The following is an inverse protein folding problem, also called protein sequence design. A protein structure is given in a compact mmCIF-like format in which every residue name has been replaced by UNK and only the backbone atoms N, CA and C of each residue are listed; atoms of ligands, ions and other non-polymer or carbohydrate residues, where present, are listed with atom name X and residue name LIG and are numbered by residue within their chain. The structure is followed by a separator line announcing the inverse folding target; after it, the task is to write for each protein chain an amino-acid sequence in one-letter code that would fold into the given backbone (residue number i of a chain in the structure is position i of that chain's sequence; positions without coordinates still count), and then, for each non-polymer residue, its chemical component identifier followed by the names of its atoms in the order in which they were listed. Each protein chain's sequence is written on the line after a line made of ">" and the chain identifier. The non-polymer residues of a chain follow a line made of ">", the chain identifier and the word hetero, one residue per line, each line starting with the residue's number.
data_IF_719561814178
#
_entry.id   IF_719561814178
#
_cell.length_a   1.000
_cell.length_b   1.000
_cell.length_c   1.000
_cell.angle_alpha   90.00
_cell.angle_beta   90.00
_cell.angle_gamma   90.00
#
_symmetry.space_group_name_H-M   'P 1'
#
loop_
_entity.id
_entity.type
_entity.pdbx_description
1 polymer ?
#
# COMPACT_ATOMS: atom_id res chain seq x y z
N UNK A 1 19.49 -3.45 -27.51
CA UNK A 1 20.07 -4.32 -26.08
C UNK A 1 20.71 -2.56 -26.17
N UNK A 2 20.45 -2.38 -24.67
CA UNK A 2 21.08 -0.87 -24.63
C UNK A 2 22.39 -1.04 -23.34
N UNK A 3 23.54 -0.40 -23.95
CA UNK A 3 24.54 -0.33 -23.39
C UNK A 3 24.74 0.09 -22.01
N UNK A 4 23.84 1.34 -21.23
CA UNK A 4 23.61 2.06 -20.39
C UNK A 4 22.97 1.59 -19.58
N UNK A 5 22.38 0.45 -19.92
CA UNK A 5 21.42 -0.30 -19.50
C UNK A 5 22.64 -1.44 -18.42
N UNK A 6 23.34 -2.17 -19.22
CA UNK A 6 24.29 -3.40 -19.11
C UNK A 6 25.66 -2.72 -18.11
N UNK A 7 26.25 -1.35 -18.45
CA UNK A 7 26.74 -0.72 -17.37
C UNK A 7 25.97 -0.70 -15.67
N UNK A 8 24.80 -0.72 -16.04
CA UNK A 8 24.13 -0.68 -14.23
C UNK A 8 23.84 -1.64 -13.87
N UNK A 9 23.46 -2.81 -14.62
CA UNK A 9 23.64 -4.12 -14.55
C UNK A 9 24.61 -4.72 -14.12
N UNK A 10 26.21 -4.72 -14.58
CA UNK A 10 27.63 -4.48 -13.95
C UNK A 10 27.67 -4.37 -12.59
N UNK A 11 27.56 -3.32 -12.29
CA UNK A 11 27.24 -3.17 -10.69
C UNK A 11 26.71 -3.47 -9.95
N UNK A 12 25.28 -3.87 -10.36
CA UNK A 12 24.56 -4.58 -9.14
C UNK A 12 24.74 -5.93 -9.40
N UNK A 13 25.25 -6.06 -10.42
CA UNK A 13 25.62 -7.89 -10.75
C UNK A 13 26.63 -8.49 -10.58
N UNK A 14 27.75 -8.00 -10.16
CA UNK A 14 29.48 -8.15 -10.08
C UNK A 14 29.60 -9.34 -9.38
N UNK A 15 28.89 -9.82 -8.14
CA UNK A 15 28.78 -10.59 -7.08
C UNK A 15 28.67 -10.12 -5.51
N UNK A 16 28.16 -11.18 -4.78
CA UNK A 16 28.28 -10.76 -3.38
C UNK A 16 29.26 -9.94 -2.48
N UNK A 17 30.73 -9.65 -3.06
CA UNK A 17 31.71 -8.95 -2.59
C UNK A 17 32.24 -7.73 -3.60
N UNK A 18 31.80 -7.62 -4.50
CA UNK A 18 32.07 -6.90 -5.82
C UNK A 18 31.07 -5.96 -6.30
N UNK A 19 29.53 -6.36 -5.77
CA UNK A 19 28.36 -5.67 -6.34
C UNK A 19 28.69 -4.29 -5.68
N UNK A 20 28.37 -3.20 -6.71
CA UNK A 20 28.62 -1.35 -5.76
C UNK A 20 26.53 -1.57 -5.81
N UNK A 21 26.44 -0.28 -4.92
CA UNK A 21 25.26 0.38 -5.02
C UNK A 21 25.36 1.30 -5.66
N UNK A 22 24.28 1.56 -6.86
CA UNK A 22 23.97 2.75 -7.68
C UNK A 22 23.63 4.09 -6.73
N UNK A 23 23.82 4.69 -7.20
CA UNK A 23 23.79 6.35 -6.64
C UNK A 23 21.92 6.56 -7.19
N UNK A 24 21.30 7.37 -6.23
CA UNK A 24 20.45 8.09 -6.60
C UNK A 24 20.11 8.09 -8.00
N UNK A 25 21.15 8.76 -8.60
CA UNK A 25 20.78 9.11 -10.21
C UNK A 25 20.64 7.47 -10.85
N UNK A 26 21.47 6.93 -10.84
CA UNK A 26 21.79 5.59 -11.74
C UNK A 26 20.97 4.47 -11.27
N UNK A 27 19.95 4.86 -10.09
CA UNK A 27 18.79 3.79 -9.96
C UNK A 27 17.49 4.47 -10.26
N UNK A 28 17.37 5.98 -10.28
CA UNK A 28 16.18 6.43 -11.21
C UNK A 28 16.17 5.89 -12.75
N UNK A 29 17.63 6.49 -13.40
CA UNK A 29 17.74 6.00 -14.71
C UNK A 29 17.77 4.38 -14.80
N UNK A 30 18.45 4.12 -14.21
CA UNK A 30 17.74 2.16 -14.29
C UNK A 30 16.55 1.78 -14.06
N UNK A 31 15.67 2.36 -13.76
CA UNK A 31 14.09 2.35 -13.49
C UNK A 31 12.90 2.75 -14.48
N UNK A 32 13.86 4.01 -14.44
CA UNK A 32 12.80 4.24 -15.26
C UNK A 32 13.27 3.83 -17.08
N UNK A 33 14.62 3.29 -17.66
CA UNK A 33 14.95 2.21 -18.63
C UNK A 33 13.98 1.12 -18.36
N UNK A 34 13.94 0.62 -17.27
CA UNK A 34 12.79 -0.67 -16.95
C UNK A 34 11.68 -0.36 -17.39
N UNK A 35 10.99 0.54 -17.10
CA UNK A 35 9.71 0.69 -16.96
C UNK A 35 9.28 1.18 -18.49
N UNK A 36 10.13 2.24 -19.39
CA UNK A 36 10.00 2.60 -21.03
C UNK A 36 10.47 1.25 -21.75
N UNK A 37 10.81 0.01 -20.98
CA UNK A 37 11.04 -1.12 -21.77
C UNK A 37 12.27 -0.69 -22.68
N UNK A 38 13.70 0.44 -22.49
CA UNK A 38 14.69 0.40 -23.36
C UNK A 38 15.58 -0.39 -23.01
N UNK A 39 15.83 -0.97 -21.92
CA UNK A 39 16.40 -2.27 -21.66
C UNK A 39 15.43 -4.11 -22.13
N UNK A 40 16.42 -4.44 -22.69
CA UNK A 40 15.46 -5.97 -22.87
C UNK A 40 15.05 -6.33 -22.17
N UNK A 41 14.56 -7.79 -22.50
CA UNK A 41 14.04 -8.61 -21.19
C UNK A 41 14.90 -9.53 -20.33
N UNK A 42 15.92 -9.77 -21.32
CA UNK A 42 17.00 -10.70 -20.15
C UNK A 42 17.62 -9.51 -19.48
N UNK A 43 17.90 -8.26 -19.88
CA UNK A 43 18.57 -7.39 -19.15
C UNK A 43 17.85 -6.68 -17.74
N UNK A 44 16.39 -6.78 -18.15
CA UNK A 44 15.49 -5.96 -16.66
C UNK A 44 15.79 -7.46 -15.88
N UNK A 45 15.22 -8.67 -16.28
CA UNK A 45 15.25 -10.00 -15.38
C UNK A 45 16.28 -10.19 -14.62
N UNK A 46 17.47 -10.33 -15.54
CA UNK A 46 19.43 -9.58 -14.69
C UNK A 46 18.96 -9.17 -13.92
N UNK A 47 18.52 -7.86 -14.16
CA UNK A 47 18.73 -6.40 -12.94
C UNK A 47 17.86 -7.16 -11.74
N UNK A 48 16.59 -7.36 -12.15
CA UNK A 48 15.22 -7.66 -10.92
C UNK A 48 16.05 -8.55 -9.90
N UNK A 49 17.18 -9.65 -10.11
CA UNK A 49 17.66 -10.72 -9.70
C UNK A 49 18.93 -10.31 -8.92
N UNK A 50 19.86 -9.42 -9.57
CA UNK A 50 20.47 -9.22 -9.34
C UNK A 50 20.53 -8.05 -7.90
N UNK A 51 19.97 -7.04 -8.18
CA UNK A 51 18.88 -6.13 -7.08
C UNK A 51 18.99 -6.89 -6.36
N UNK A 52 17.91 -7.53 -6.22
CA UNK A 52 16.91 -8.37 -5.24
C UNK A 52 18.44 -9.23 -4.67
N UNK A 53 19.28 -10.16 -4.99
CA UNK A 53 20.70 -10.46 -4.08
C UNK A 53 21.00 -9.29 -3.31
N UNK A 54 21.70 -8.43 -4.13
CA UNK A 54 22.56 -7.54 -3.17
C UNK A 54 22.08 -6.66 -2.08
N UNK A 55 20.59 -6.37 -2.43
CA UNK A 55 19.29 -6.10 -1.49
C UNK A 55 19.66 -4.55 -2.03
N UNK A 56 18.08 -3.99 -2.12
CA UNK A 56 18.73 -2.32 -2.37
C UNK A 56 19.27 -1.31 -1.10
N UNK A 57 19.76 0.09 -1.31
CA UNK A 57 19.94 1.03 -0.31
C UNK A 57 18.81 1.97 -0.21
N UNK A 58 18.62 2.66 0.74
CA UNK A 58 17.55 3.85 0.41
C UNK A 58 18.08 4.98 -0.39
N UNK A 59 19.32 5.19 -0.87
CA UNK A 59 19.69 5.78 -1.92
C UNK A 59 19.02 5.40 -3.74
N UNK A 60 18.94 3.91 -3.21
CA UNK A 60 18.55 3.13 -4.95
C UNK A 60 17.04 3.40 -4.70
N UNK A 61 16.27 3.01 -3.23
CA UNK A 61 14.92 3.37 -3.63
C UNK A 61 14.31 4.53 -3.48
N UNK A 62 15.24 5.60 -3.29
CA UNK A 62 14.68 6.56 -3.59
C UNK A 62 14.43 7.45 -4.81
N UNK A 63 15.94 6.71 -5.51
CA UNK A 63 16.50 7.20 -7.27
C UNK A 63 15.12 6.05 -7.64
N UNK A 64 14.43 5.09 -7.61
CA UNK A 64 13.56 4.38 -8.01
C UNK A 64 11.96 5.09 -7.61
N UNK A 65 11.93 6.03 -7.13
CA UNK A 65 11.03 6.82 -6.51
C UNK A 65 10.73 7.88 -7.99
N UNK A 66 12.05 8.35 -8.01
CA UNK A 66 12.50 9.93 -8.88
C UNK A 66 11.48 9.55 -10.17
N UNK A 67 12.41 8.17 -10.59
CA UNK A 67 11.23 7.85 -12.10
C UNK A 67 10.33 7.50 -11.64
N UNK A 68 9.38 7.05 -10.52
CA UNK A 68 7.86 7.24 -10.28
C UNK A 68 7.14 8.26 -10.47
N UNK A 69 7.81 9.45 -9.60
CA UNK A 69 7.48 10.86 -9.44
C UNK A 69 7.63 11.11 -11.30
N UNK A 70 8.39 11.03 -12.03
CA UNK A 70 8.47 11.59 -13.44
C UNK A 70 7.51 10.78 -14.19
N UNK A 71 7.17 9.38 -14.00
CA UNK A 71 6.55 8.86 -15.16
C UNK A 71 5.24 8.50 -15.18
N UNK A 72 5.07 8.29 -13.26
CA UNK A 72 3.73 7.45 -13.03
C UNK A 72 2.56 8.31 -12.45
N UNK A 73 1.67 7.60 -12.22
CA UNK A 73 -0.14 8.75 -12.15
C UNK A 73 0.66 9.40 -10.93
N UNK A 74 -0.48 10.33 -11.36
CA UNK A 74 -0.37 11.68 -10.67
C UNK A 74 -1.66 12.99 -10.38
N UNK A 75 -2.65 12.48 -9.59
CA UNK A 75 -3.67 12.78 -8.94
C UNK A 75 -3.08 14.07 -8.04
N UNK A 76 -4.39 15.10 -8.33
CA UNK A 76 -3.99 16.54 -7.90
C UNK A 76 -4.98 16.96 -6.82
N UNK A 77 -5.10 16.19 -5.68
CA UNK A 77 -6.22 16.35 -4.74
C UNK A 77 -6.24 17.61 -4.06
N UNK A 78 -7.34 17.89 -3.56
CA UNK A 78 -8.03 19.56 -3.08
C UNK A 78 -7.68 19.60 -1.66
N UNK A 79 -7.71 18.17 -0.92
CA UNK A 79 -7.36 18.02 0.33
C UNK A 79 -6.49 17.04 0.41
N UNK A 80 -6.01 17.10 1.89
CA UNK A 80 -5.01 16.31 2.18
C UNK A 80 -5.28 14.38 2.29
N UNK A 81 -4.65 13.96 1.49
CA UNK A 81 -5.13 12.95 1.37
C UNK A 81 -4.02 11.19 2.16
N UNK A 82 -5.02 10.23 2.80
CA UNK A 82 -3.53 9.08 2.90
C UNK A 82 -4.09 8.12 1.66
N UNK A 83 -2.49 7.78 1.91
CA UNK A 83 -2.48 6.83 0.17
C UNK A 83 -2.01 5.15 1.36
N UNK A 84 -2.58 4.39 0.92
CA UNK A 84 -2.27 2.99 1.45
C UNK A 84 -1.77 1.83 0.92
N UNK A 85 -0.31 1.99 1.05
CA UNK A 85 0.18 0.94 0.12
C UNK A 85 0.69 -0.33 0.18
N UNK A 86 -0.35 -1.47 0.22
CA UNK A 86 -0.54 -2.88 0.30
C UNK A 86 0.37 -3.20 -0.69
N UNK A 87 1.04 -5.13 0.01
CA UNK A 87 1.82 -5.76 -0.78
C UNK A 87 0.49 -5.76 -1.91
N UNK A 88 1.01 -6.07 -3.46
CA UNK A 88 0.57 -5.79 -4.82
C UNK A 88 -0.11 -7.43 -4.69
N UNK A 89 1.08 -8.43 -4.48
CA UNK A 89 0.81 -9.47 -4.61
C UNK A 89 -0.49 -10.53 -4.07
N UNK A 90 -1.42 -9.43 -3.30
CA UNK A 90 -2.26 -10.10 -2.34
C UNK A 90 -2.48 -10.65 -0.80
N UNK A 91 -3.08 -11.14 -0.23
CA UNK A 91 -3.29 -11.64 0.91
C UNK A 91 -3.89 -13.20 0.22
N UNK A 92 -3.22 -14.51 1.26
CA UNK A 92 -3.04 -15.55 0.87
C UNK A 92 -3.64 -16.32 2.62
N UNK A 93 -3.29 -16.15 3.54
CA UNK A 93 -3.52 -16.65 4.45
C UNK A 93 -4.14 -15.42 5.61
N UNK A 94 -4.50 -14.83 5.53
CA UNK A 94 -5.33 -13.74 6.74
C UNK A 94 -6.19 -12.83 5.34
N UNK A 95 -7.47 -12.52 5.87
CA UNK A 95 -8.41 -11.78 5.87
C UNK A 95 -8.34 -10.68 5.65
N UNK A 96 -8.05 -9.72 4.74
CA UNK A 96 -7.79 -8.28 4.45
C UNK A 96 -9.08 -7.36 5.12
N UNK A 97 -9.05 -6.55 5.93
CA UNK A 97 -9.48 -5.47 6.50
C UNK A 97 -9.36 -4.03 5.83
N UNK A 98 -8.15 -3.88 5.18
CA UNK A 98 -7.88 -2.48 4.76
C UNK A 98 -9.22 -1.56 4.29
N UNK A 99 -9.98 -2.44 3.12
CA UNK A 99 -11.21 -1.90 2.35
C UNK A 99 -12.10 -1.31 3.22
N UNK A 100 -12.25 -2.18 4.02
CA UNK A 100 -13.63 -1.26 5.05
C UNK A 100 -12.83 -0.67 5.93
N UNK A 101 -11.52 -0.37 6.05
CA UNK A 101 -11.16 0.67 7.22
C UNK A 101 -10.64 1.88 6.33
N UNK A 102 -10.58 1.62 5.04
CA UNK A 102 -10.99 2.54 3.91
C UNK A 102 -12.38 3.61 3.60
N UNK A 103 -13.18 2.59 3.70
CA UNK A 103 -14.26 2.76 3.55
C UNK A 103 -15.36 3.85 5.06
N UNK A 104 -14.22 3.39 6.62
CA UNK A 104 -14.49 4.51 7.91
C UNK A 104 -14.00 5.51 7.55
N UNK A 105 -12.31 5.71 6.85
CA UNK A 105 -12.14 6.57 6.80
C UNK A 105 -12.72 7.89 6.08
N UNK A 106 -12.98 7.28 4.54
CA UNK A 106 -13.85 8.28 3.71
C UNK A 106 -15.30 8.77 4.35
N UNK A 107 -15.85 7.96 5.26
CA UNK A 107 -17.11 8.26 5.48
C UNK A 107 -16.79 9.46 6.82
N UNK A 108 -15.95 9.29 7.23
CA UNK A 108 -15.24 10.40 7.85
C UNK A 108 -14.61 11.45 7.32
N UNK A 109 -14.64 11.46 6.58
CA UNK A 109 -14.42 12.64 5.27
C UNK A 109 -12.90 12.87 5.15
N UNK A 110 -11.69 12.06 5.82
CA UNK A 110 -10.82 11.96 5.14
C UNK A 110 -10.35 10.90 4.05
N UNK A 111 -10.01 11.64 2.69
CA UNK A 111 -10.01 10.93 1.66
C UNK A 111 -8.73 10.11 1.82
N UNK A 112 -9.35 8.88 1.22
CA UNK A 112 -8.20 7.65 0.94
C UNK A 112 -8.12 7.17 -0.62
N UNK A 113 -6.49 7.19 -0.95
CA UNK A 113 -6.29 6.41 -2.03
C UNK A 113 -5.37 5.48 -1.72
N UNK A 114 -6.30 4.06 -1.98
CA UNK A 114 -5.61 2.73 -2.65
C UNK A 114 -4.88 2.89 -3.69
N UNK A 115 -4.05 1.81 -4.00
CA UNK A 115 -3.56 1.18 -5.24
C UNK A 115 -3.06 -0.22 -5.23
N UNK A 116 -3.23 -0.65 -6.58
CA UNK A 116 -3.03 -2.16 -6.77
C UNK A 116 -3.26 -2.54 -8.08
N UNK A 117 -2.65 -3.84 -8.81
CA UNK A 117 -3.48 -4.41 -9.70
C UNK A 117 -3.87 -5.63 -9.51
N UNK A 118 -4.10 -6.38 -10.79
CA UNK A 118 -4.66 -8.31 -10.93
C UNK A 118 -3.83 -8.72 -9.76
N UNK A 119 -3.85 -10.18 -9.50
CA UNK A 119 -3.65 -10.51 -8.69
C UNK A 119 -2.25 -11.30 -9.49
N UNK A 120 -1.43 -11.08 -8.67
CA UNK A 120 0.41 -11.01 -9.03
C UNK A 120 0.96 -11.82 -8.64
N UNK A 121 2.17 -12.15 -8.96
CA UNK A 121 3.36 -13.51 -8.41
C UNK A 121 4.22 -12.36 -7.49
N UNK A 122 4.70 -13.24 -6.35
CA UNK A 122 4.89 -14.26 -6.77
C UNK A 122 3.88 -15.57 -5.12
N UNK A 123 3.16 -14.54 -3.99
CA UNK A 123 2.29 -15.52 -3.38
C UNK A 123 0.55 -15.65 -4.02
N UNK A 124 0.47 -14.77 -5.17
CA UNK A 124 -1.01 -15.60 -5.93
C UNK A 124 -2.59 -15.20 -4.65
N UNK A 125 -2.23 -14.29 -3.77
CA UNK A 125 -3.05 -14.24 -2.90
C UNK A 125 -4.51 -13.14 -3.63
N UNK A 126 -5.49 -13.05 -2.64
CA UNK A 126 -6.23 -11.83 -2.97
C UNK A 126 -6.21 -10.56 -3.54
N UNK A 127 -6.05 -9.82 -4.16
CA UNK A 127 -5.81 -8.74 -4.68
C UNK A 127 -7.08 -7.75 -4.19
N UNK A 128 -6.67 -6.73 -3.42
CA UNK A 128 -7.89 -5.30 -3.54
C UNK A 128 -8.27 -5.36 -4.30
N UNK A 129 -8.20 -4.97 -5.74
CA UNK A 129 -9.32 -5.02 -6.51
C UNK A 129 -10.37 -6.16 -6.91
N UNK A 130 -10.26 -7.01 -6.73
CA UNK A 130 -11.20 -8.21 -6.91
C UNK A 130 -12.20 -8.29 -5.47
N UNK A 131 -11.70 -7.43 -4.08
CA UNK A 131 -12.44 -7.25 -3.32
C UNK A 131 -13.58 -6.15 -3.33
N UNK A 132 -12.99 -5.07 -4.14
CA UNK A 132 -13.84 -4.21 -4.46
C UNK A 132 -14.92 -4.79 -5.20
N UNK A 133 -14.41 -5.50 -6.30
CA UNK A 133 -15.72 -5.74 -8.08
C UNK A 133 -16.48 -6.75 -6.48
N UNK A 134 -16.18 -7.46 -5.72
CA UNK A 134 -16.69 -8.23 -5.04
C UNK A 134 -17.79 -7.47 -4.23
N UNK A 135 -17.24 -6.33 -3.35
CA UNK A 135 -18.47 -5.17 -2.78
C UNK A 135 -18.80 -4.41 -3.54
N UNK A 136 -19.04 -4.89 -5.17
CA UNK A 136 -19.87 -3.56 -5.96
C UNK A 136 -19.25 -2.70 -6.06
N UNK A 137 -17.63 -2.44 -6.32
CA UNK A 137 -17.32 -1.32 -6.70
C UNK A 137 -16.06 -1.35 -8.18
N UNK A 138 -15.83 -1.24 -9.03
CA UNK A 138 -15.31 -1.69 -9.95
C UNK A 138 -14.40 -0.80 -10.78
N UNK A 139 -13.52 -0.15 -9.88
CA UNK A 139 -12.29 0.64 -10.33
C UNK A 139 -11.31 0.51 -11.38
N UNK A 140 -11.26 -1.06 -11.48
CA UNK A 140 -10.43 -1.02 -12.95
C UNK A 140 -10.97 -0.71 -14.39
N UNK A 141 -12.33 -0.03 -14.22
CA UNK A 141 -12.98 0.68 -15.67
C UNK A 141 -12.70 1.80 -16.04
N UNK A 142 -12.21 2.76 -14.93
CA UNK A 142 -11.82 3.98 -14.44
C UNK A 142 -10.37 4.38 -15.23
N UNK A 143 -10.29 5.66 -15.80
CA UNK A 143 -9.41 6.16 -16.35
C UNK A 143 -8.15 6.90 -15.21
N UNK A 144 -7.19 7.42 -15.51
CA UNK A 144 -6.77 8.36 -14.64
C UNK A 144 -7.66 9.89 -13.96
N UNK A 145 -7.74 10.58 -15.45
CA UNK A 145 -8.72 11.40 -15.10
C UNK A 145 -9.80 11.37 -14.38
N UNK A 146 -10.88 10.08 -14.11
CA UNK A 146 -11.96 9.76 -13.58
C UNK A 146 -11.98 9.48 -12.56
N UNK A 147 -10.72 9.47 -11.75
CA UNK A 147 -10.37 8.45 -10.66
C UNK A 147 -10.06 10.04 -9.66
N UNK A 148 -9.49 11.13 -9.98
CA UNK A 148 -9.59 12.56 -8.99
C UNK A 148 -10.84 12.57 -8.79
N UNK A 149 -12.22 13.40 -9.72
CA UNK A 149 -13.50 13.69 -9.09
C UNK A 149 -13.95 12.48 -8.68
N UNK A 150 -14.05 11.60 -8.77
CA UNK A 150 -14.40 10.31 -7.70
C UNK A 150 -14.11 10.69 -6.27
N UNK A 151 -12.60 10.95 -6.03
CA UNK A 151 -11.65 10.97 -4.72
C UNK A 151 -12.62 12.23 -3.92
N UNK A 152 -12.79 13.33 -5.06
CA UNK A 152 -12.74 14.71 -4.25
C UNK A 152 -14.55 14.76 -3.94
N UNK A 153 -15.43 13.71 -4.95
CA UNK A 153 -16.84 13.59 -4.19
C UNK A 153 -17.20 12.65 -3.36
N UNK A 154 -16.25 11.33 -3.54
CA UNK A 154 -17.19 10.28 -2.47
C UNK A 154 -15.77 10.33 -1.59
N UNK A 155 -14.16 10.83 -1.57
CA UNK A 155 -13.57 10.85 -0.63
C UNK A 155 -12.47 9.15 -0.72
N UNK A 156 -12.86 8.46 -1.68
CA UNK A 156 -12.26 7.38 -1.80
C UNK A 156 -11.63 7.31 -3.35
N UNK A 157 -10.43 7.11 -3.65
CA UNK A 157 -9.87 6.52 -5.15
C UNK A 157 -9.25 5.19 -5.32
N UNK A 158 -8.78 4.86 -6.36
CA UNK A 158 -8.33 3.74 -6.63
C UNK A 158 -7.23 3.74 -7.76
N UNK A 159 -5.65 3.60 -7.86
CA UNK A 159 -5.21 3.45 -8.95
C UNK A 159 -4.92 2.27 -9.08
N UNK A 160 -5.67 1.65 -10.43
CA UNK A 160 -5.78 0.37 -10.98
C UNK A 160 -3.86 0.29 -12.23
N UNK A 161 -3.21 -0.57 -11.51
CA UNK A 161 -1.92 -0.84 -11.86
C UNK A 161 -2.17 -0.94 -13.74
N UNK A 162 -2.97 -2.04 -14.40
CA UNK A 162 -2.63 -1.88 -15.71
C UNK A 162 -3.36 -1.38 -16.31
N UNK A 163 -4.16 -0.62 -15.72
CA UNK A 163 -5.32 0.64 -16.74
C UNK A 163 -4.54 2.09 -16.70
N UNK A 164 -3.98 2.43 -15.06
CA UNK A 164 -3.07 3.74 -14.77
C UNK A 164 -1.59 3.77 -15.12
N UNK A 165 -0.67 2.98 -14.67
CA UNK A 165 0.58 2.62 -15.15
C UNK A 165 1.13 1.50 -15.73
N UNK A 166 0.41 1.30 -16.83
CA UNK A 166 1.19 -0.05 -18.18
C UNK A 166 2.21 -0.14 -18.37
N UNK A 167 3.10 0.69 -18.11
CA UNK A 167 4.51 0.92 -18.09
C UNK A 167 5.25 -0.35 -16.70
N UNK A 168 4.51 -0.15 -15.71
CA UNK A 168 4.95 -0.77 -14.50
C UNK A 168 4.34 -2.43 -14.38
N UNK A 169 3.07 -2.14 -14.77
CA UNK A 169 1.91 -3.62 -15.22
C UNK A 169 3.14 -4.26 -16.06
N UNK A 170 3.98 -4.04 -17.11
CA UNK A 170 5.15 -5.09 -18.11
C UNK A 170 5.73 -5.34 -17.07
N UNK A 171 6.43 -4.79 -15.99
CA UNK A 171 6.98 -5.31 -15.22
C UNK A 171 6.53 -6.77 -14.50
N UNK A 172 5.33 -6.97 -14.42
CA UNK A 172 4.65 -8.04 -13.30
C UNK A 172 4.97 -9.39 -14.40
N UNK A 173 4.81 -9.19 -15.62
CA UNK A 173 4.75 -10.45 -16.93
C UNK A 173 6.17 -11.02 -16.99
N UNK A 174 7.78 -10.01 -16.40
CA UNK A 174 8.91 -10.26 -16.03
C UNK A 174 8.74 -11.30 -14.60
N UNK A 175 8.55 -10.34 -13.45
CA UNK A 175 7.83 -11.29 -11.95
C UNK A 175 7.33 -12.40 -12.61
N UNK A 176 6.54 -12.96 -13.34
CA UNK A 176 5.76 -14.24 -13.04
C UNK A 176 6.78 -15.29 -13.65
N UNK A 177 7.76 -14.69 -15.23
CA UNK A 177 8.88 -15.79 -15.25
C UNK A 177 9.48 -15.98 -14.44
N UNK A 178 10.21 -14.98 -13.67
CA UNK A 178 11.26 -15.28 -12.22
C UNK A 178 10.70 -15.79 -11.33
N UNK A 179 9.52 -15.69 -11.11
CA UNK A 179 8.54 -15.95 -9.87
C UNK A 179 9.98 -15.68 -8.21
N UNK A 180 9.85 -14.39 -8.62
CA UNK A 180 10.64 -13.85 -7.16
C UNK A 180 10.13 -12.61 -7.24
N UNK A 181 10.26 -12.34 -5.83
CA UNK A 181 9.91 -10.55 -5.55
C UNK A 181 11.10 -9.59 -6.02
N UNK A 182 11.13 -8.90 -6.67
CA UNK A 182 12.08 -8.04 -7.02
C UNK A 182 12.20 -6.65 -6.19
N UNK A 183 13.25 -5.66 -5.97
CA UNK A 183 13.10 -4.37 -5.17
C UNK A 183 11.86 -3.61 -5.40
N UNK A 184 11.31 -3.32 -6.68
CA UNK A 184 10.25 -3.02 -7.73
C UNK A 184 9.04 -3.15 -6.40
N UNK A 185 8.61 -4.57 -5.85
CA UNK A 185 7.44 -4.64 -5.28
C UNK A 185 7.99 -3.80 -3.56
N UNK A 186 8.84 -3.76 -3.05
CA UNK A 186 9.15 -2.80 -2.40
C UNK A 186 8.83 -1.56 -2.24
N UNK A 187 8.95 -0.79 -3.27
CA UNK A 187 9.03 0.14 -3.74
C UNK A 187 7.79 0.43 -3.95
N UNK A 188 6.94 -0.02 -4.50
CA UNK A 188 5.36 -0.15 -4.57
C UNK A 188 4.53 0.00 -3.55
N UNK A 189 5.47 -0.31 -1.99
CA UNK A 189 4.21 -0.44 -1.19
C UNK A 189 4.68 1.27 -0.69
N UNK A 190 5.65 2.05 -1.43
CA UNK A 190 5.84 3.38 -0.88
C UNK A 190 5.47 4.50 -1.96
N UNK A 191 4.80 3.66 -2.81
CA UNK A 191 4.40 4.56 -4.45
C UNK A 191 3.53 5.97 -3.93
N UNK A 192 3.74 7.30 -4.13
CA UNK A 192 2.34 8.11 -3.87
C UNK A 192 1.99 8.72 -5.18
N UNK A 193 0.48 8.30 -5.62
CA UNK A 193 0.29 8.47 -7.16
C UNK A 193 -0.59 10.41 -6.37
N UNK A 194 -0.22 10.93 -5.62
CA UNK A 194 -0.53 12.46 -5.36
C UNK A 194 0.68 13.61 -5.35
N UNK A 195 0.36 14.62 -6.21
CA UNK A 195 1.28 15.66 -6.51
C UNK A 195 1.83 16.62 -5.18
N UNK A 196 0.83 16.53 -4.10
CA UNK A 196 0.97 16.89 -3.00
C UNK A 196 1.08 16.14 -1.73
N UNK A 197 1.92 16.93 -0.56
CA UNK A 197 2.40 16.35 0.59
C UNK A 197 0.84 15.11 1.39
N UNK A 198 1.02 14.37 1.44
CA UNK A 198 0.03 13.21 1.99
C UNK A 198 0.47 12.44 3.13
N UNK A 199 -0.41 11.46 3.50
CA UNK A 199 0.19 10.77 4.59
C UNK A 199 -0.10 9.29 3.67
N UNK A 200 1.66 9.11 3.73
CA UNK A 200 1.71 7.87 3.27
C UNK A 200 1.41 6.83 4.26
N UNK A 201 0.96 5.48 3.98
CA UNK A 201 0.74 4.43 4.74
C UNK A 201 1.36 3.02 4.16
N UNK A 202 2.48 2.26 4.64
CA UNK A 202 2.95 1.39 4.25
C UNK A 202 3.26 -0.12 4.82
N UNK A 203 2.53 -0.65 4.57
CA UNK A 203 3.17 -2.30 5.38
C UNK A 203 4.11 -2.88 5.31
N UNK A 204 5.21 -3.42 5.79
CA UNK A 204 5.78 -4.18 6.12
C UNK A 204 6.17 -5.95 6.74
N UNK A 205 6.86 -6.74 6.40
CA UNK A 205 7.18 -7.54 6.92
C UNK A 205 8.43 -7.51 8.11
N UNK A 206 9.56 -7.35 7.71
CA UNK A 206 11.34 -7.68 8.75
C UNK A 206 11.10 -6.02 8.54
N UNK A 207 11.82 -6.17 10.01
CA UNK A 207 12.25 -5.02 10.39
C UNK A 207 13.45 -3.86 9.85
N UNK A 208 14.28 -4.43 8.93
CA UNK A 208 15.19 -3.64 8.36
C UNK A 208 14.22 -2.83 7.07
N UNK A 209 13.19 -3.52 6.67
CA UNK A 209 12.34 -2.86 5.54
C UNK A 209 11.45 -1.32 6.05
N UNK A 210 11.22 -1.46 7.15
CA UNK A 210 11.70 0.00 8.16
C UNK A 210 12.15 1.42 7.84
N UNK A 211 13.06 0.35 8.66
CA UNK A 211 14.71 1.33 8.11
C UNK A 211 15.08 1.79 6.86
N UNK A 212 14.75 1.11 5.96
CA UNK A 212 14.93 1.50 4.37
C UNK A 212 13.68 2.63 4.62
N UNK A 213 12.59 2.40 4.69
CA UNK A 213 11.57 3.28 4.24
C UNK A 213 11.80 4.57 5.07
N UNK A 214 12.14 4.68 6.42
CA UNK A 214 12.40 5.61 6.76
C UNK A 214 13.56 6.67 6.06
N UNK A 215 14.68 5.82 5.88
CA UNK A 215 15.79 6.71 5.45
C UNK A 215 15.55 7.48 4.13
N UNK A 216 14.61 6.34 3.29
CA UNK A 216 13.83 6.43 1.96
C UNK A 216 13.08 8.05 1.92
N UNK A 217 12.33 7.95 2.85
CA UNK A 217 11.99 9.49 3.20
C UNK A 217 12.39 10.86 3.43
N UNK A 218 13.09 10.41 4.59
CA UNK A 218 14.42 11.36 4.62
C UNK A 218 14.96 12.05 3.43
N UNK A 219 15.18 11.34 2.25
CA UNK A 219 16.09 11.28 0.78
C UNK A 219 15.05 12.44 0.43
N UNK A 220 13.98 11.71 0.42
CA UNK A 220 12.83 12.26 -0.47
C UNK A 220 11.57 13.36 -0.05
N UNK A 221 12.07 13.68 1.73
CA UNK A 221 11.14 14.88 1.80
C UNK A 221 9.97 14.82 2.72
N UNK A 222 9.66 13.22 2.65
CA UNK A 222 8.45 12.36 2.67
C UNK A 222 8.35 13.02 4.49
N UNK A 223 7.63 13.70 5.17
CA UNK A 223 7.69 13.89 6.22
C UNK A 223 6.27 12.92 7.28
N UNK A 224 5.65 13.00 6.50
CA UNK A 224 4.28 12.38 7.42
C UNK A 224 3.81 10.88 6.59
N UNK A 225 4.49 10.16 7.53
CA UNK A 225 3.94 8.65 7.14
C UNK A 225 3.79 7.73 8.82
N UNK A 226 3.29 6.60 8.30
CA UNK A 226 2.97 5.23 8.99
C UNK A 226 3.23 4.09 8.19
N UNK A 227 4.31 3.24 9.32
CA UNK A 227 4.73 2.56 8.56
C UNK A 227 4.06 0.58 9.35
N UNK A 228 3.73 0.49 8.94
CA UNK A 228 2.83 -0.69 10.10
C UNK A 228 3.78 -2.45 9.56
N UNK A 229 4.18 -2.97 10.57
CA UNK A 229 4.81 -4.44 10.62
C UNK A 229 3.06 -5.40 10.88
N UNK A 230 2.53 -4.95 9.64
CA UNK A 230 0.92 -5.66 9.68
C UNK A 230 1.02 -7.33 8.93
N UNK A 231 -0.11 -7.63 9.28
CA UNK A 231 -0.32 -9.14 8.55
C UNK A 231 -0.22 -9.24 7.17
N UNK A 232 1.09 -10.33 6.47
CA UNK A 232 1.45 -10.69 5.66
C UNK A 232 2.00 -8.90 4.96
N UNK A 233 2.67 -8.08 5.82
CA UNK A 233 3.20 -6.75 4.72
C UNK A 233 2.09 -6.02 4.79
N UNK A 234 0.81 -5.98 4.59
CA UNK A 234 -0.30 -5.24 4.57
C UNK A 234 -0.09 -4.09 5.46
N UNK A 235 -0.79 -2.96 5.22
CA UNK A 235 -1.58 -1.96 6.27
C UNK A 235 -1.88 -2.60 7.89
N UNK A 236 -2.69 -3.67 7.52
CA UNK A 236 -3.64 -4.47 9.00
C UNK A 236 -2.82 -4.68 9.78
N UNK A 237 -3.04 -4.03 11.01
CA UNK A 237 -2.99 -4.20 12.59
C UNK A 237 -2.91 -5.35 13.08
N UNK A 238 -2.01 -6.33 13.71
CA UNK A 238 -2.44 -7.46 14.09
C UNK A 238 -3.27 -7.42 15.28
N UNK A 239 -4.20 -8.06 15.40
CA UNK A 239 -5.56 -8.27 16.73
C UNK A 239 -4.66 -9.59 17.84
N UNK A 240 -4.08 -10.11 17.05
CA UNK A 240 -3.81 -11.57 17.93
C UNK A 240 -2.00 -11.34 18.77
N UNK A 241 -1.27 -10.54 18.29
CA UNK A 241 -0.39 -10.17 18.99
C UNK A 241 0.04 -8.43 18.57
N UNK A 242 1.05 -8.02 19.45
CA UNK A 242 1.46 -6.65 19.17
C UNK A 242 1.81 -5.82 18.33
N UNK A 243 1.12 -4.96 18.16
CA UNK A 243 0.92 -4.64 16.41
C UNK A 243 2.43 -3.54 16.70
N UNK A 244 3.11 -3.43 15.63
CA UNK A 244 4.73 -2.82 15.73
C UNK A 244 4.45 -1.29 14.91
N UNK A 245 4.50 -0.04 15.11
CA UNK A 245 4.64 0.64 13.84
C UNK A 245 5.45 1.91 14.13
N UNK A 246 5.71 2.35 13.54
CA UNK A 246 6.37 3.83 13.26
C UNK A 246 5.73 4.64 12.89
N UNK A 247 5.16 5.88 13.37
CA UNK A 247 4.36 7.22 12.80
C UNK A 247 5.83 7.84 12.60
N UNK A 248 5.36 9.26 11.80
CA UNK A 248 6.33 10.77 12.07
C UNK A 248 5.83 10.73 13.03
N UNK A 249 6.87 11.79 13.30
CA UNK A 249 6.96 12.99 14.51
C UNK A 249 7.88 13.84 14.34
N UNK A 250 7.29 14.87 14.16
CA UNK A 250 8.67 15.54 13.87
C UNK A 250 8.95 16.59 15.16
N UNK A 251 8.54 16.08 16.26
CA UNK A 251 9.08 17.00 16.99
C UNK A 251 10.00 15.65 18.13
N UNK A 252 10.27 14.56 17.85
CA UNK A 252 10.95 13.61 18.01
C UNK A 252 12.30 13.65 17.43
N UNK A 253 13.49 13.18 18.42
CA UNK A 253 14.82 13.52 17.97
C UNK A 253 15.45 12.73 16.68
N UNK A 254 14.43 11.96 16.06
CA UNK A 254 14.83 11.29 15.16
C UNK A 254 13.64 11.42 13.71
N UNK A 255 12.67 12.60 13.81
CA UNK A 255 11.56 12.74 13.71
C UNK A 255 10.35 11.25 13.73
N UNK A 256 10.44 10.55 13.92
CA UNK A 256 9.62 9.59 14.30
C UNK A 256 9.35 8.84 15.41
N UNK A 257 8.36 8.28 15.78
CA UNK A 257 7.93 7.68 17.16
C UNK A 257 7.67 6.33 16.89
N UNK A 258 7.98 5.14 17.79
CA UNK A 258 7.92 3.31 17.26
C UNK A 258 6.61 3.27 18.50
N UNK A 259 5.27 3.14 18.03
CA UNK A 259 4.33 2.75 18.73
C UNK A 259 4.43 0.53 19.22
N UNK A 260 4.00 0.08 19.95
CA UNK A 260 3.82 -1.04 20.30
C UNK A 260 2.80 -0.95 21.19
N UNK A 261 1.35 -1.56 20.20
CA UNK A 261 0.35 -1.46 20.79
C UNK A 261 -0.07 -2.81 20.91
N UNK A 262 -0.70 -3.19 22.29
CA UNK A 262 -1.38 -4.67 22.45
C UNK A 262 -2.15 -4.84 22.48
N UNK A 263 -3.02 -4.76 21.69
CA UNK A 263 -4.39 -5.38 20.96
C UNK A 263 -5.71 -5.27 23.00
N UNK A 264 -5.19 -6.29 23.56
CA UNK A 264 -5.93 -6.75 24.28
C UNK A 264 -5.56 -5.23 25.60
N UNK A 265 -5.27 -4.74 25.52
CA UNK A 265 -4.95 -3.39 26.62
C UNK A 265 -6.21 -2.17 25.98
N UNK A 266 -6.97 -2.54 24.11
CA UNK A 266 -7.83 -1.85 24.26
C UNK A 266 -9.27 -3.07 24.14
N UNK A 267 -9.34 -4.58 24.51
CA UNK A 267 -10.49 -5.04 24.63
C UNK A 267 -9.97 -6.23 23.38
N UNK A 268 -9.42 -6.20 22.49
CA UNK A 268 -8.98 -7.15 21.41
C UNK A 268 -8.27 -8.18 21.41
N UNK A 269 -8.64 -9.19 21.90
CA UNK A 269 -7.54 -10.78 21.96
C UNK A 269 -7.72 -11.44 20.92
N UNK A 270 -8.67 -11.29 20.00
CA UNK A 270 -9.04 -12.57 18.96
C UNK A 270 -8.15 -12.80 17.93
N UNK A 271 -7.80 -14.30 17.83
CA UNK A 271 -6.96 -15.06 16.69
C UNK A 271 -7.95 -14.21 15.46
N UNK A 272 -6.36 -13.76 14.14
CA UNK A 272 -6.64 -13.34 12.82
C UNK A 272 -7.84 -14.02 12.63
N UNK A 273 -8.45 -13.72 11.57
CA UNK A 273 -9.51 -14.57 10.70
C UNK A 273 -9.17 -15.12 9.54
N UNK A 274 -8.55 -16.24 9.41
CA UNK A 274 -7.89 -16.91 8.13
C UNK A 274 -8.57 -16.65 6.48
N UNK A 275 -8.06 -16.61 6.21
CA UNK A 275 -8.50 -15.97 4.35
C UNK A 275 -8.53 -17.72 3.95
N UNK A 276 -9.57 -18.00 3.65
CA UNK A 276 -10.38 -19.11 3.42
C UNK A 276 -10.91 -19.17 1.96
N UNK A 277 -11.41 -17.76 1.12
CA UNK A 277 -12.45 -17.74 -0.34
C UNK A 277 -12.44 -16.27 -0.41
N UNK A 278 -12.20 -15.67 -1.54
CA UNK A 278 -12.99 -14.44 -1.78
C UNK A 278 -14.65 -14.23 -1.35
N UNK A 279 -14.85 -15.31 -2.03
CA UNK A 279 -16.86 -15.36 -1.25
C UNK A 279 -16.75 -15.25 -0.09
N UNK A 280 -16.12 -16.51 1.05
CA UNK A 280 -16.56 -16.05 2.13
C UNK A 280 -16.36 -14.28 2.69
N UNK A 281 -15.07 -14.45 2.46
CA UNK A 281 -14.71 -12.84 2.78
C UNK A 281 -15.21 -12.14 2.40
N UNK A 282 -16.01 -11.95 1.26
CA UNK A 282 -17.04 -10.87 0.69
C UNK A 282 -18.59 -10.99 1.46
N UNK A 283 -18.96 -12.18 2.23
CA UNK A 283 -20.29 -12.41 2.90
C UNK A 283 -19.56 -11.76 4.37
N UNK A 284 -18.54 -11.95 4.88
CA UNK A 284 -18.13 -11.65 5.92
C UNK A 284 -18.21 -10.03 6.26
N UNK A 285 -17.40 -9.80 5.23
CA UNK A 285 -17.60 -8.19 4.95
C UNK A 285 -19.05 -7.46 4.47
N UNK A 286 -20.03 -8.56 3.87
CA UNK A 286 -21.01 -7.37 3.99
C UNK A 286 -22.08 -7.80 5.08
N UNK A 287 -22.11 -9.11 6.26
CA UNK A 287 -22.19 -8.58 7.56
C UNK A 287 -21.34 -7.27 7.99
N UNK A 288 -20.52 -7.10 8.29
CA UNK A 288 -19.76 -5.94 8.88
C UNK A 288 -20.27 -4.31 8.27
N UNK A 289 -20.55 -4.01 7.20
CA UNK A 289 -21.37 -3.32 6.36
C UNK A 289 -22.62 -3.16 7.02
N UNK A 290 -23.32 -4.09 7.07
CA UNK A 290 -25.04 -3.92 7.91
C UNK A 290 -24.90 -3.92 9.19
N UNK A 291 -23.91 -3.84 9.53
CA UNK A 291 -24.00 -3.58 11.75
C UNK A 291 -24.01 -4.77 11.86
N UNK A 292 -23.89 -6.02 11.50
CA UNK A 292 -24.31 -7.20 11.68
C UNK A 292 -22.82 -8.30 12.59
N UNK A 293 -23.34 -9.02 13.32
CA UNK A 293 -21.94 -10.24 14.05
C UNK A 293 -21.42 -10.80 12.53
N UNK A 294 -19.99 -10.31 12.92
CA UNK A 294 -18.88 -11.70 11.93
C UNK A 294 -17.32 -11.23 12.29
N UNK A 295 -17.11 -12.41 12.70
CA UNK A 295 -15.15 -12.40 12.89
C UNK A 295 -14.54 -11.20 12.70
N UNK A 296 -15.01 -10.43 11.46
CA UNK A 296 -14.09 -9.57 10.83
C UNK A 296 -14.03 -8.26 11.52
N UNK A 297 -15.16 -8.31 12.37
CA UNK A 297 -15.79 -6.81 12.89
C UNK A 297 -14.61 -5.95 14.19
N UNK A 298 -14.07 -7.32 14.99
CA UNK A 298 -13.15 -7.31 15.75
C UNK A 298 -11.63 -6.25 15.03
N UNK A 299 -11.40 -6.96 13.78
CA UNK A 299 -10.11 -6.65 13.46
C UNK A 299 -10.83 -5.14 12.28
N UNK A 300 -11.57 -5.44 12.09
CA UNK A 300 -12.31 -3.97 11.10
C UNK A 300 -12.61 -2.83 12.21
N UNK A 301 -12.87 -2.94 13.52
CA UNK A 301 -12.88 -2.08 14.57
C UNK A 301 -11.33 -1.31 15.19
N UNK A 302 -10.67 -2.55 15.20
CA UNK A 302 -9.03 -2.01 16.03
C UNK A 302 -8.80 -1.17 14.91
N UNK A 303 -8.48 -1.78 13.50
CA UNK A 303 -7.66 -1.14 12.54
C UNK A 303 -8.58 0.17 12.10
N UNK A 304 -9.56 0.28 11.91
CA UNK A 304 -10.38 1.62 11.51
C UNK A 304 -10.33 2.77 12.65
N UNK A 305 -10.09 2.53 13.96
CA UNK A 305 -10.18 3.30 15.20
C UNK A 305 -8.75 3.97 15.22
N UNK A 306 -7.73 3.08 15.13
CA UNK A 306 -5.82 3.37 15.07
C UNK A 306 -6.28 4.46 13.70
N UNK A 307 -6.80 3.92 12.59
CA UNK A 307 -6.23 5.60 11.43
C UNK A 307 -7.22 6.06 11.87
N UNK A 308 -8.50 6.14 12.34
CA UNK A 308 -9.23 7.59 13.02
C UNK A 308 -8.25 8.81 13.69
N UNK A 309 -8.13 7.73 14.47
CA UNK A 309 -6.69 8.54 15.43
C UNK A 309 -5.78 9.07 14.44
N UNK A 310 -4.70 8.35 14.03
CA UNK A 310 -4.03 8.51 13.28
C UNK A 310 -3.79 9.69 12.27
N UNK A 311 -4.81 9.71 11.44
CA UNK A 311 -5.26 10.64 10.64
C UNK A 311 -5.61 12.24 11.28
N UNK A 312 -5.89 12.27 12.55
CA UNK A 312 -6.69 13.15 13.44
C UNK A 312 -7.72 13.51 13.37
N UNK A 313 -8.44 12.45 12.80
CA UNK A 313 -9.83 12.56 12.85
C UNK A 313 -10.71 12.66 14.65
N UNK A 314 -9.91 11.42 15.30
CA UNK A 314 -10.29 11.45 16.66
C UNK A 314 -8.93 11.68 17.70
N UNK A 315 -9.03 12.24 18.98
CA UNK A 315 -7.90 12.86 19.71
C UNK A 315 -7.53 11.61 20.21
N UNK A 316 -7.81 10.32 20.64
CA UNK A 316 -6.96 9.46 20.64
C UNK A 316 -7.65 7.65 19.91
N UNK A 317 -6.73 6.88 20.30
CA UNK A 317 -7.41 5.56 20.11
C UNK A 317 -8.45 5.11 20.52
N UNK A 318 -8.80 5.45 21.78
CA UNK A 318 -10.13 4.88 22.45
C UNK A 318 -11.52 5.59 21.58
N UNK A 319 -11.47 6.57 21.48
CA UNK A 319 -11.84 7.72 20.54
C UNK A 319 -12.30 7.23 19.61
N UNK A 320 -11.47 7.26 18.64
CA UNK A 320 -11.46 6.37 17.43
C UNK A 320 -12.14 5.06 17.17
N UNK A 321 -11.71 3.70 18.44
CA UNK A 321 -12.00 2.58 18.58
C UNK A 321 -13.76 3.05 18.60
N UNK A 322 -14.12 3.95 19.55
CA UNK A 322 -15.59 4.07 19.47
C UNK A 322 -16.65 4.53 18.51
N UNK A 323 -15.80 5.61 17.43
CA UNK A 323 -15.76 6.05 16.33
C UNK A 323 -16.30 5.29 15.39
N UNK A 324 -15.42 4.34 14.72
CA UNK A 324 -15.44 3.03 14.18
C UNK A 324 -16.96 2.11 14.49
N UNK A 325 -16.83 2.31 15.78
CA UNK A 325 -18.67 1.34 15.87
C UNK A 325 -19.37 1.97 15.77
N UNK A 326 -19.47 3.04 15.67
CA UNK A 326 -20.38 4.11 15.83
C UNK A 326 -20.81 3.64 14.13
N UNK A 327 -19.65 4.29 13.04
CA UNK A 327 -20.09 4.60 11.59
C UNK A 327 -20.65 3.07 11.52
N UNK A 328 -20.08 2.06 11.89
CA UNK A 328 -21.08 0.19 11.34
C UNK A 328 -21.83 0.37 11.72
N UNK A 329 -22.29 0.60 13.02
CA UNK A 329 -24.00 0.66 13.55
C UNK A 329 -25.10 1.02 13.06
N UNK A 330 -24.59 2.76 12.78
CA UNK A 330 -25.48 3.62 12.07
C UNK A 330 -25.84 3.59 10.61
N UNK A 331 -24.87 2.28 10.05
CA UNK A 331 -25.06 2.06 8.44
C UNK A 331 -24.16 3.28 7.97
N UNK A 332 -23.79 4.53 8.13
CA UNK A 332 -22.90 5.26 7.69
C UNK A 332 -21.93 4.70 6.39
N UNK A 333 -21.14 3.34 7.02
CA UNK A 333 -20.33 3.04 5.80
C UNK A 333 -20.73 2.21 4.65
N UNK A 334 -21.86 1.99 5.05
CA UNK A 334 -22.63 0.95 4.30
C UNK A 334 -22.99 2.41 3.10
N UNK A 335 -23.94 3.30 3.47
CA UNK A 335 -24.28 3.97 2.65
C UNK A 335 -23.01 4.92 1.64
N UNK A 336 -21.90 4.82 2.24
CA UNK A 336 -20.52 5.19 1.78
C UNK A 336 -20.41 4.38 0.59
N UNK A 337 -20.49 3.42 0.84
CA UNK A 337 -20.07 2.53 -0.07
C UNK A 337 -20.83 2.39 -1.66
N UNK A 338 -22.13 2.80 -1.41
CA UNK A 338 -23.53 2.83 -2.16
C UNK A 338 -23.32 3.86 -2.47
N UNK A 339 -22.78 5.12 -2.35
CA UNK A 339 -22.62 6.28 -3.01
C UNK A 339 -21.19 6.27 -3.60
N UNK A 340 -20.11 5.33 -3.44
CA UNK A 340 -19.14 5.41 -4.66
C UNK A 340 -19.89 4.03 -5.64
N UNK A 341 -20.38 3.33 -5.68
CA UNK A 341 -20.81 2.52 -6.11
C UNK A 341 -21.48 3.45 -7.85
N UNK A 342 -22.31 4.08 -7.21
CA UNK A 342 -23.61 4.36 -8.10
C UNK A 342 -22.41 5.61 -8.63
N UNK A 343 -21.10 7.10 -8.08
CA UNK A 343 -21.22 7.47 -8.34
C UNK A 343 -19.45 6.50 -9.79
N UNK A 344 -19.36 5.77 -10.11
CA UNK A 344 -18.81 4.87 -9.99
C UNK A 344 -19.49 3.93 -11.79
N UNK A 345 -21.13 3.90 -11.74
CA UNK A 345 -21.86 3.04 -12.84
C UNK A 345 -22.24 4.28 -13.72
#
# INVERSE_FOLDING_TARGET
>A
MSDIFRELLKKVGSGTHTSKNLSRQEAATATRMMLLQEATPAQIGAFMIAHRIKRPTSEELAGMLDAYEEIGPKLQPTKPVTVFGNPYDGRSRTSPVTPLTALVLATAGMPVVMHGGNCMPTKYGVPLIEIWQGLGVDFSKLTLPQVEPLLEKTGLGFIYLPQQFPEAQELVTYREQIGKRPPAATVELIWSPCARDNHLVAGYVHPPTEVRFRETFKLRGVSNFTLVKGLEGSCDLPCDRTAIIAISHPDAEDGFERLLLHPSDYGFAEKEVSFDSTAKLLVEMQKVLQGKSSPLMPAVIWNSGFYLWRCGICPDLPTGLAQAETLFTSGDVSQKLEEISQAIA
#
